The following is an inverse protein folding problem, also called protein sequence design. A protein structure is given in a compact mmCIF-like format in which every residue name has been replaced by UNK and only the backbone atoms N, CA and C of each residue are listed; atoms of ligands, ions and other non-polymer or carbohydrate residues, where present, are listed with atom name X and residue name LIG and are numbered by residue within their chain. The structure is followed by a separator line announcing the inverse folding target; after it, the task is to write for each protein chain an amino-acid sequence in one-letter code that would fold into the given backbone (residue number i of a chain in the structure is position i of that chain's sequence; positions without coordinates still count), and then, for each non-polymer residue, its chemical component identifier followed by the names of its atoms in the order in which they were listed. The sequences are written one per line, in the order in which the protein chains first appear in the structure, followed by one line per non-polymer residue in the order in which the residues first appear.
data_IF_958915932182
#
_entry.id   IF_958915932182
#
_cell.length_a   1.000
_cell.length_b   1.000
_cell.length_c   1.000
_cell.angle_alpha   90.00
_cell.angle_beta   90.00
_cell.angle_gamma   90.00
#
_symmetry.space_group_name_H-M   'P 1'
#
loop_
_entity.id
_entity.type
_entity.pdbx_description
1 polymer ?
#
# COMPACT_ATOMS: atom_id res chain seq x y z
N UNK A 1 23.39 7.47 -5.72
CA UNK A 1 23.23 7.63 -4.13
C UNK A 1 22.20 6.48 -4.36
N UNK A 2 21.76 5.13 -4.27
CA UNK A 2 20.35 4.84 -4.19
C UNK A 2 19.86 5.30 -2.96
N UNK A 3 18.96 6.05 -2.88
CA UNK A 3 18.37 6.40 -1.82
C UNK A 3 16.93 5.59 -1.43
N UNK A 4 17.86 4.47 -1.00
CA UNK A 4 16.95 3.10 -0.62
C UNK A 4 15.98 3.56 0.71
N UNK A 5 16.04 4.69 0.97
CA UNK A 5 15.06 4.80 1.88
C UNK A 5 13.26 4.86 2.10
N UNK A 6 13.01 4.69 0.84
CA UNK A 6 11.20 4.19 0.43
C UNK A 6 10.86 2.99 0.79
N UNK A 7 11.99 2.42 -0.07
CA UNK A 7 11.65 0.39 0.38
C UNK A 7 11.97 0.04 2.04
N UNK A 8 12.61 1.00 2.99
CA UNK A 8 12.50 0.55 4.18
C UNK A 8 11.47 0.98 5.39
N UNK A 9 10.64 1.94 4.42
CA UNK A 9 9.47 3.01 5.18
C UNK A 9 8.46 1.97 5.38
N UNK A 10 7.44 1.70 6.72
CA UNK A 10 5.91 0.86 6.60
C UNK A 10 5.33 0.92 5.42
N UNK A 11 4.58 0.54 4.79
CA UNK A 11 3.81 0.60 3.71
C UNK A 11 2.34 0.84 4.63
N UNK A 12 2.06 0.71 5.12
CA UNK A 12 1.28 0.92 6.21
C UNK A 12 0.97 2.37 6.54
N UNK A 13 2.17 3.21 6.33
CA UNK A 13 2.10 4.87 7.06
C UNK A 13 2.04 5.66 5.58
N UNK A 14 2.09 5.01 4.55
CA UNK A 14 1.70 5.87 3.17
C UNK A 14 0.79 5.17 2.23
N UNK A 15 0.08 4.10 2.68
CA UNK A 15 -1.03 3.15 2.33
C UNK A 15 -2.49 4.54 2.49
N UNK A 16 -2.68 5.56 3.36
CA UNK A 16 -3.36 6.35 3.37
C UNK A 16 -3.48 7.45 3.24
N UNK A 17 -2.28 7.88 2.44
CA UNK A 17 -1.51 8.70 1.71
C UNK A 17 -2.21 8.73 0.26
N UNK A 18 -2.05 7.14 -0.37
CA UNK A 18 -2.67 7.22 -1.59
C UNK A 18 -3.88 6.48 -1.71
N UNK A 19 -4.81 6.54 -0.41
CA UNK A 19 -6.20 6.56 -0.69
C UNK A 19 -6.68 8.22 -0.49
N UNK A 20 -5.88 9.17 0.27
CA UNK A 20 -6.62 10.76 0.35
C UNK A 20 -5.69 11.15 -1.17
N UNK A 21 -5.18 10.60 -1.99
CA UNK A 21 -4.63 10.74 -3.14
C UNK A 21 -5.80 10.30 -3.87
N UNK A 22 -6.19 9.40 -4.12
CA UNK A 22 -6.94 8.81 -4.83
C UNK A 22 -8.50 9.48 -4.27
N UNK A 23 -8.78 9.46 -3.50
CA UNK A 23 -10.35 10.61 -2.91
C UNK A 23 -9.91 11.95 -3.37
N UNK A 24 -8.48 13.09 -3.46
CA UNK A 24 -8.38 14.10 -4.32
C UNK A 24 -8.76 13.91 -5.77
N UNK A 25 -8.74 12.68 -6.56
CA UNK A 25 -9.07 12.42 -8.25
C UNK A 25 -10.46 12.07 -8.06
N UNK A 26 -11.34 12.16 -7.23
CA UNK A 26 -12.39 11.39 -7.53
C UNK A 26 -12.59 9.62 -7.12
N UNK A 27 -11.47 9.54 -6.92
CA UNK A 27 -11.71 8.02 -6.94
C UNK A 27 -11.61 7.20 -5.59
N UNK A 28 -12.21 6.10 -4.94
CA UNK A 28 -12.26 5.44 -4.02
C UNK A 28 -11.16 4.69 -3.18
N UNK A 29 -11.41 4.01 -1.85
CA UNK A 29 -10.58 3.37 -1.60
C UNK A 29 -10.48 1.96 -1.99
N UNK A 30 -11.38 1.67 -1.90
CA UNK A 30 -11.93 0.14 -2.70
C UNK A 30 -11.32 0.18 -4.76
N UNK A 31 -11.00 1.20 -5.06
CA UNK A 31 -10.32 1.09 -6.41
C UNK A 31 -8.56 1.12 -6.04
N UNK A 32 -8.00 1.70 -4.95
CA UNK A 32 -6.68 1.24 -4.73
C UNK A 32 -6.35 -0.28 -4.18
N UNK A 33 -7.35 -0.43 -3.23
CA UNK A 33 -7.34 -1.71 -2.60
C UNK A 33 -7.73 -2.88 -4.11
N UNK A 34 -7.88 -2.50 -5.05
CA UNK A 34 -8.75 -3.38 -6.17
C UNK A 34 -7.18 -3.43 -7.10
N UNK A 35 -5.84 -2.17 -7.24
CA UNK A 35 -5.27 -1.94 -7.93
C UNK A 35 -3.63 -3.05 -7.33
N UNK A 36 -3.86 -2.67 -5.93
CA UNK A 36 -3.23 -3.12 -5.25
C UNK A 36 -2.78 -4.88 -5.25
N UNK A 37 -4.50 -5.38 -4.75
CA UNK A 37 -4.65 -7.08 -5.16
C UNK A 37 -4.24 -7.24 -6.50
N UNK A 38 -4.44 -7.13 -7.62
CA UNK A 38 -3.71 -7.08 -8.53
C UNK A 38 -2.68 -7.04 -9.07
N UNK A 39 -1.59 -5.90 -8.55
CA UNK A 39 -0.34 -6.19 -8.56
C UNK A 39 0.32 -7.08 -7.55
N UNK A 40 0.01 -6.86 -6.71
CA UNK A 40 0.42 -8.20 -5.43
C UNK A 40 0.02 -9.68 -5.36
N UNK A 41 -1.30 -9.76 -5.79
CA UNK A 41 -1.94 -10.97 -5.59
C UNK A 41 -2.55 -10.84 -4.18
N UNK A 42 -2.46 -10.09 -3.47
CA UNK A 42 -3.02 -10.45 -2.13
C UNK A 42 -4.72 -10.00 -2.55
N UNK A 43 -4.95 -10.79 -1.01
CA UNK A 43 -6.52 -10.51 -0.76
C UNK A 43 -6.65 -9.86 0.86
N UNK A 44 -8.63 -9.11 0.82
CA UNK A 44 -8.51 -8.49 1.57
C UNK A 44 -7.53 -8.72 2.92
N UNK A 45 -7.88 -10.11 3.36
CA UNK A 45 -7.02 -10.73 4.67
C UNK A 45 -5.84 -10.50 4.75
N UNK A 46 -5.18 -10.92 3.70
CA UNK A 46 -3.63 -11.17 3.55
C UNK A 46 -3.16 -9.76 4.05
N UNK A 47 -4.22 -8.51 3.18
CA UNK A 47 -3.59 -6.96 3.41
C UNK A 47 -3.59 -6.56 3.93
N UNK A 48 -4.64 -6.70 5.11
CA UNK A 48 -4.95 -6.34 6.46
C UNK A 48 -4.02 -6.53 7.33
N UNK A 49 -3.67 -8.36 7.03
CA UNK A 49 -2.68 -8.83 7.55
C UNK A 49 -1.10 -7.87 7.76
N UNK A 50 -0.75 -7.37 6.56
CA UNK A 50 0.20 -7.10 5.97
C UNK A 50 0.51 -5.38 6.52
N UNK A 51 -0.44 -4.71 6.54
CA UNK A 51 -0.51 -3.40 7.17
C UNK A 51 -0.40 -4.04 8.35
N UNK A 52 -1.30 -4.38 9.36
CA UNK A 52 -0.73 -4.82 10.80
C UNK A 52 0.57 -4.93 11.24
N UNK A 53 1.10 -6.09 10.31
CA UNK A 53 2.39 -6.46 10.55
C UNK A 53 3.38 -5.07 9.89
N UNK A 54 3.53 -4.16 9.71
CA UNK A 54 4.16 -2.87 9.68
C UNK A 54 5.31 -3.09 8.23
N UNK A 55 4.48 -3.80 7.35
CA UNK A 55 5.87 -4.43 6.59
C UNK A 55 6.42 -3.26 5.72
N UNK A 56 7.36 -3.14 5.73
CA UNK A 56 8.15 -2.51 4.40
C UNK A 56 7.92 -2.77 3.22
N UNK A 57 8.09 -1.28 1.82
CA UNK A 57 8.13 -1.25 1.02
C UNK A 57 8.53 -3.04 -0.36
N UNK A 58 9.86 -2.91 0.39
CA UNK A 58 10.55 -4.08 -0.05
C UNK A 58 10.03 -5.54 0.45
N UNK A 59 9.24 -5.96 1.33
CA UNK A 59 8.50 -6.89 2.02
C UNK A 59 7.48 -7.01 1.15
N UNK A 60 6.46 -6.11 1.23
CA UNK A 60 5.12 -5.82 0.45
C UNK A 60 5.04 -6.12 -0.62
N UNK A 61 5.90 -5.24 -1.51
CA UNK A 61 5.92 -5.36 -3.71
C UNK A 61 7.12 -6.26 -3.98
#
# INVERSE_FOLDING_TARGET
MTNTKIFSMPFASVYPLYVQKAEKKGRTKAEVDTIIFWLTGYNEQSFGHQLDNNCDFETFF
#
